data_IF_203438741993
#
_entry.id   IF_203438741993
#
_cell.length_a   1.000
_cell.length_b   1.000
_cell.length_c   1.000
_cell.angle_alpha   90.00
_cell.angle_beta   90.00
_cell.angle_gamma   90.00
#
_symmetry.space_group_name_H-M   'P 1'
#
loop_
_entity.id
_entity.type
_entity.pdbx_description
1 polymer ?
#
# COMPACT_ATOMS: atom_id res chain seq x y z
N UNK A 1 -21.55 27.95 -33.01
CA UNK A 1 -21.66 27.23 -33.74
C UNK A 1 -20.83 26.23 -32.75
N UNK A 2 -21.92 25.35 -31.83
CA UNK A 2 -21.16 24.09 -31.51
C UNK A 2 -20.67 23.15 -32.54
N UNK A 3 -19.40 22.58 -32.58
CA UNK A 3 -18.70 21.76 -33.42
C UNK A 3 -19.34 20.48 -32.80
N UNK A 4 -20.23 19.53 -33.27
CA UNK A 4 -20.27 18.34 -33.38
C UNK A 4 -19.82 17.21 -33.80
N UNK A 5 -18.51 17.11 -32.97
CA UNK A 5 -17.87 16.05 -33.73
C UNK A 5 -18.62 14.58 -32.92
N UNK A 6 -19.75 14.15 -33.70
CA UNK A 6 -19.96 12.85 -33.66
C UNK A 6 -19.10 11.83 -33.59
N UNK A 7 -19.17 10.77 -32.16
CA UNK A 7 -17.59 9.79 -32.37
C UNK A 7 -17.76 9.45 -33.62
N UNK A 8 -16.90 8.96 -34.38
CA UNK A 8 -16.48 7.98 -35.43
C UNK A 8 -17.08 6.81 -34.72
N UNK A 9 -17.57 5.84 -35.60
CA UNK A 9 -18.28 4.74 -35.58
C UNK A 9 -16.77 4.02 -35.06
N UNK A 10 -17.02 3.08 -33.89
CA UNK A 10 -15.64 2.43 -33.77
C UNK A 10 -16.15 1.23 -34.22
N UNK A 11 -17.33 0.95 -34.68
CA UNK A 11 -17.64 -0.85 -35.14
C UNK A 11 -16.79 -0.96 -36.48
N UNK A 12 -15.86 -2.40 -36.18
CA UNK A 12 -14.97 -3.35 -37.21
C UNK A 12 -15.63 -4.73 -37.55
N UNK A 13 -15.43 -4.81 -38.58
CA UNK A 13 -16.20 -5.99 -38.72
C UNK A 13 -14.98 -7.49 -38.67
N UNK A 14 -15.38 -8.16 -38.12
CA UNK A 14 -14.06 -9.33 -37.54
C UNK A 14 -14.21 -10.42 -38.12
N UNK A 15 -15.69 -11.16 -38.36
CA UNK A 15 -16.42 -12.30 -38.83
C UNK A 15 -17.47 -12.48 -39.65
N UNK A 16 -17.95 -13.62 -39.93
CA UNK A 16 -18.74 -14.01 -40.31
C UNK A 16 -19.86 -14.76 -39.31
N UNK A 17 -21.10 -14.52 -39.24
CA UNK A 17 -22.39 -15.20 -38.40
C UNK A 17 -21.87 -17.00 -39.18
N UNK A 18 -21.92 -17.20 -40.69
CA UNK A 18 -21.91 -18.52 -40.78
C UNK A 18 -20.43 -19.22 -40.33
N UNK A 19 -19.74 -18.49 -40.33
CA UNK A 19 -18.51 -18.91 -39.94
C UNK A 19 -18.16 -19.04 -38.66
N UNK A 20 -18.60 -18.37 -37.38
CA UNK A 20 -18.87 -18.68 -36.36
C UNK A 20 -19.80 -19.49 -35.91
N UNK A 21 -20.65 -19.67 -36.44
CA UNK A 21 -21.83 -20.95 -36.51
C UNK A 21 -21.52 -22.18 -36.71
N UNK A 22 -20.50 -22.65 -37.77
CA UNK A 22 -20.13 -23.60 -38.30
C UNK A 22 -18.64 -24.20 -37.22
N UNK A 23 -18.21 -23.15 -36.57
CA UNK A 23 -17.39 -23.56 -35.79
C UNK A 23 -17.78 -23.68 -33.77
N UNK A 24 -18.61 -22.95 -33.64
CA UNK A 24 -18.84 -22.50 -32.53
C UNK A 24 -18.34 -21.55 -31.56
N UNK A 25 -17.22 -21.28 -32.32
CA UNK A 25 -16.05 -20.28 -31.74
C UNK A 25 -15.13 -20.10 -32.95
N UNK A 26 -14.91 -18.78 -32.64
CA UNK A 26 -13.78 -18.32 -33.47
C UNK A 26 -12.53 -17.28 -32.85
N UNK A 27 -11.20 -17.47 -33.05
CA UNK A 27 -9.92 -16.51 -32.81
C UNK A 27 -10.14 -15.46 -33.69
N UNK A 28 -10.06 -14.45 -33.30
CA UNK A 28 -9.90 -12.62 -33.95
C UNK A 28 -8.49 -12.61 -33.61
N UNK A 29 -7.73 -11.92 -34.59
CA UNK A 29 -6.54 -11.46 -34.35
C UNK A 29 -6.56 -10.10 -35.29
N UNK A 30 -6.74 -8.73 -34.35
CA UNK A 30 -6.45 -7.54 -34.63
C UNK A 30 -6.11 -6.67 -34.17
N UNK A 31 -5.06 -5.76 -34.56
CA UNK A 31 -4.51 -4.55 -33.95
C UNK A 31 -3.52 -5.10 -32.57
N UNK A 32 -3.10 -6.66 -32.90
CA UNK A 32 -2.23 -6.58 -31.79
C UNK A 32 -3.12 -7.40 -30.61
N UNK A 33 -4.23 -7.33 -30.89
CA UNK A 33 -5.30 -7.95 -29.88
C UNK A 33 -5.35 -9.30 -30.86
N UNK A 34 -5.82 -10.66 -29.13
CA UNK A 34 -6.43 -11.90 -29.57
C UNK A 34 -8.11 -11.72 -29.06
N UNK A 35 -8.81 -11.79 -29.85
CA UNK A 35 -10.32 -11.69 -29.13
C UNK A 35 -11.20 -13.28 -29.93
N UNK A 36 -11.83 -13.90 -28.29
CA UNK A 36 -12.44 -14.92 -28.81
C UNK A 36 -13.80 -14.84 -28.83
N UNK A 37 -14.76 -14.68 -30.18
CA UNK A 37 -15.58 -15.56 -30.10
C UNK A 37 -16.26 -16.42 -30.26
N UNK A 38 -18.23 -16.46 -29.50
CA UNK A 38 -18.75 -17.66 -29.38
C UNK A 38 -20.01 -17.48 -29.98
N UNK A 39 -20.29 -18.37 -30.36
CA UNK A 39 -21.85 -18.65 -30.54
C UNK A 39 -22.48 -18.90 -29.45
N UNK A 40 -23.30 -18.12 -29.01
CA UNK A 40 -24.30 -18.41 -27.88
C UNK A 40 -25.99 -19.21 -28.12
N UNK A 41 -26.81 -19.03 -27.49
CA UNK A 41 -28.00 -19.65 -27.59
C UNK A 41 -28.84 -18.99 -28.91
N UNK A 42 -29.09 -19.19 -29.76
CA UNK A 42 -29.94 -18.52 -30.84
C UNK A 42 -29.03 -17.91 -31.78
N UNK A 43 -29.48 -16.12 -31.74
CA UNK A 43 -28.62 -15.62 -32.32
C UNK A 43 -27.37 -15.11 -31.75
N UNK A 44 -27.41 -15.02 -30.30
CA UNK A 44 -26.28 -14.14 -29.78
C UNK A 44 -24.88 -15.07 -30.11
N UNK A 45 -24.57 -13.73 -30.01
CA UNK A 45 -22.84 -13.69 -30.21
C UNK A 45 -22.10 -13.15 -29.11
N UNK A 46 -20.91 -13.56 -28.55
CA UNK A 46 -20.25 -12.97 -27.76
C UNK A 46 -18.72 -12.81 -27.62
N UNK A 47 -18.47 -11.98 -26.91
CA UNK A 47 -17.11 -11.58 -27.72
C UNK A 47 -15.65 -10.97 -26.56
N UNK A 48 -14.80 -11.49 -26.19
CA UNK A 48 -14.09 -10.95 -24.83
C UNK A 48 -12.71 -11.06 -25.84
N UNK A 49 -11.79 -11.10 -24.67
CA UNK A 49 -10.44 -10.97 -24.81
C UNK A 49 -10.11 -12.46 -24.71
N UNK A 50 -8.97 -13.10 -25.72
CA UNK A 50 -9.19 -14.46 -25.55
C UNK A 50 -7.71 -14.92 -24.68
N UNK A 51 -7.60 -13.72 -23.13
CA UNK A 51 -6.43 -13.81 -22.50
C UNK A 51 -7.27 -14.39 -21.22
N UNK A 52 -7.23 -15.15 -20.57
CA UNK A 52 -8.07 -15.44 -18.90
C UNK A 52 -6.90 -14.19 -18.39
N UNK A 53 -7.66 -13.84 -17.17
CA UNK A 53 -6.83 -12.81 -16.09
C UNK A 53 -6.27 -13.09 -15.55
N UNK A 54 -6.69 -14.41 -15.08
CA UNK A 54 -5.66 -15.05 -14.08
C UNK A 54 -3.88 -15.10 -14.92
N UNK A 55 -3.78 -16.35 -16.12
CA UNK A 55 -2.49 -16.46 -16.24
C UNK A 55 -2.44 -16.83 -17.80
N UNK A 56 -3.62 -16.25 -18.45
CA UNK A 56 -3.90 -15.78 -20.10
C UNK A 56 -3.63 -17.10 -20.80
N UNK A 57 -4.21 -17.63 -20.56
CA UNK A 57 -4.94 -19.14 -21.21
C UNK A 57 -5.89 -18.70 -22.21
N UNK A 58 -5.85 -19.16 -23.39
CA UNK A 58 -6.41 -18.90 -24.64
C UNK A 58 -7.74 -19.19 -24.22
N UNK A 59 -8.50 -18.13 -23.97
CA UNK A 59 -10.21 -18.47 -23.68
C UNK A 59 -11.09 -19.01 -24.20
N UNK A 60 -10.91 -18.95 -25.80
CA UNK A 60 -11.43 -19.70 -27.22
C UNK A 60 -11.49 -21.33 -27.01
N UNK A 61 -10.35 -21.55 -26.42
CA UNK A 61 -10.23 -23.39 -26.01
C UNK A 61 -11.29 -23.42 -24.95
N UNK A 62 -11.43 -23.10 -24.32
CA UNK A 62 -12.64 -22.72 -22.85
C UNK A 62 -14.15 -23.39 -23.13
N UNK A 63 -14.80 -23.79 -22.54
CA UNK A 63 -15.78 -24.65 -21.95
C UNK A 63 -17.28 -23.27 -21.70
N UNK A 64 -18.10 -23.33 -23.20
CA UNK A 64 -19.07 -22.47 -23.22
C UNK A 64 -20.00 -23.25 -22.62
N UNK A 65 -20.81 -23.09 -21.25
CA UNK A 65 -22.34 -23.39 -20.88
C UNK A 65 -23.49 -22.43 -20.87
N UNK A 66 -24.45 -23.16 -20.95
CA UNK A 66 -26.11 -21.84 -20.61
C UNK A 66 -26.05 -20.86 -21.43
N UNK A 67 -25.24 -21.13 -22.68
CA UNK A 67 -25.40 -20.03 -23.56
C UNK A 67 -24.44 -18.66 -23.49
N UNK A 68 -24.11 -18.93 -21.95
CA UNK A 68 -23.07 -17.06 -22.31
C UNK A 68 -22.32 -17.94 -20.86
N UNK A 69 -21.95 -18.45 -20.32
CA UNK A 69 -20.79 -18.89 -19.03
C UNK A 69 -19.76 -19.97 -19.60
N UNK A 70 -18.76 -18.86 -19.68
CA UNK A 70 -17.64 -19.44 -20.16
C UNK A 70 -16.62 -19.96 -18.92
N UNK A 71 -15.92 -21.13 -18.54
CA UNK A 71 -15.53 -21.91 -18.29
C UNK A 71 -13.58 -21.69 -18.80
N UNK A 72 -12.67 -21.22 -18.37
CA UNK A 72 -11.57 -21.14 -18.21
C UNK A 72 -10.64 -23.11 -18.48
N UNK A 73 -10.64 -23.41 -19.18
CA UNK A 73 -9.97 -24.78 -18.70
C UNK A 73 -9.21 -25.25 -18.02
N UNK A 74 -8.50 -24.12 -18.17
CA UNK A 74 -7.24 -24.27 -17.09
C UNK A 74 -7.61 -24.49 -15.43
N UNK A 75 -7.89 -23.14 -14.70
CA UNK A 75 -7.99 -23.42 -13.69
C UNK A 75 -9.34 -23.03 -13.16
N UNK A 76 -10.46 -23.37 -13.90
CA UNK A 76 -12.07 -23.18 -13.92
C UNK A 76 -12.28 -22.02 -13.48
N UNK A 77 -11.86 -21.00 -13.85
CA UNK A 77 -12.70 -20.00 -14.16
C UNK A 77 -13.51 -19.35 -14.65
N UNK A 78 -14.77 -19.15 -14.02
CA UNK A 78 -16.00 -18.75 -14.79
C UNK A 78 -16.47 -17.20 -14.50
N UNK A 79 -17.09 -16.94 -16.52
CA UNK A 79 -17.32 -15.70 -16.51
C UNK A 79 -18.89 -15.83 -17.27
N UNK A 80 -19.37 -14.51 -16.83
CA UNK A 80 -20.98 -14.75 -17.43
C UNK A 80 -20.59 -13.85 -18.79
N UNK A 81 -20.34 -13.83 -20.05
CA UNK A 81 -20.34 -12.90 -21.65
C UNK A 81 -21.50 -12.43 -21.82
N UNK A 82 -23.00 -12.45 -20.99
CA UNK A 82 -23.83 -11.96 -20.94
C UNK A 82 -23.91 -10.69 -20.31
N UNK A 83 -23.72 -10.62 -18.85
CA UNK A 83 -23.84 -9.63 -17.63
C UNK A 83 -22.47 -9.25 -17.61
N UNK A 84 -21.22 -9.90 -17.74
CA UNK A 84 -19.89 -9.58 -17.72
C UNK A 84 -19.19 -9.69 -16.21
N UNK A 85 -20.08 -10.51 -15.59
CA UNK A 85 -19.79 -10.50 -14.41
C UNK A 85 -18.14 -12.05 -14.06
N UNK A 86 -17.45 -11.88 -13.02
CA UNK A 86 -16.91 -13.23 -13.17
C UNK A 86 -17.26 -13.83 -11.78
N UNK A 87 -17.81 -15.29 -12.23
CA UNK A 87 -18.83 -16.04 -11.51
C UNK A 87 -17.55 -16.72 -10.49
N UNK A 88 -16.87 -16.97 -10.86
CA UNK A 88 -15.62 -18.14 -9.94
C UNK A 88 -13.93 -17.31 -10.70
N UNK A 89 -13.61 -17.09 -9.74
CA UNK A 89 -11.75 -16.20 -10.20
C UNK A 89 -11.93 -15.17 -9.49
N UNK A 90 -11.20 -13.97 -9.27
CA UNK A 90 -10.67 -12.76 -8.44
C UNK A 90 -10.46 -11.51 -9.92
N UNK A 91 -10.63 -11.70 -10.64
CA UNK A 91 -10.68 -10.56 -11.91
C UNK A 91 -11.12 -10.09 -12.77
N UNK A 92 -11.75 -9.29 -13.57
CA UNK A 92 -12.36 -9.07 -14.85
C UNK A 92 -12.15 -9.24 -15.79
N UNK A 93 -13.32 -9.93 -16.74
CA UNK A 93 -12.92 -10.19 -18.33
C UNK A 93 -13.10 -9.29 -19.34
N UNK A 94 -12.41 -8.92 -19.77
CA UNK A 94 -12.42 -7.67 -20.67
C UNK A 94 -13.77 -7.99 -21.89
N UNK A 95 -15.00 -7.74 -21.70
CA UNK A 95 -15.75 -7.91 -23.25
C UNK A 95 -15.99 -6.85 -24.39
N UNK A 96 -16.30 -7.48 -25.50
CA UNK A 96 -16.34 -6.59 -26.54
C UNK A 96 -17.88 -6.24 -26.74
N UNK A 97 -18.34 -5.23 -26.98
CA UNK A 97 -20.07 -5.10 -27.87
C UNK A 97 -20.03 -5.77 -29.20
N UNK A 98 -20.89 -6.46 -29.18
CA UNK A 98 -21.11 -6.91 -30.53
C UNK A 98 -22.60 -5.95 -31.39
N UNK A 99 -22.72 -6.28 -32.38
CA UNK A 99 -23.41 -5.83 -33.79
C UNK A 99 -23.61 -6.76 -34.52
N UNK A 100 -24.54 -7.42 -35.03
CA UNK A 100 -24.91 -7.79 -36.24
C UNK A 100 -25.27 -7.15 -37.49
N UNK A 101 -24.98 -7.25 -38.44
CA UNK A 101 -25.25 -6.25 -40.00
C UNK A 101 -25.37 -7.98 -40.70
N UNK A 102 -26.61 -8.15 -41.03
CA UNK A 102 -26.62 -9.36 -41.87
C UNK A 102 -26.03 -10.80 -41.67
N UNK A 103 -25.30 -11.19 -42.11
CA UNK A 103 -24.06 -12.04 -41.64
C UNK A 103 -22.84 -11.65 -41.40
N UNK A 104 -22.91 -9.86 -41.23
CA UNK A 104 -21.55 -9.59 -40.97
C UNK A 104 -21.36 -9.47 -38.89
N UNK A 105 -20.47 -9.90 -38.23
CA UNK A 105 -19.87 -9.38 -36.84
C UNK A 105 -19.00 -8.23 -36.79
N UNK A 106 -19.51 -7.58 -36.58
CA UNK A 106 -18.77 -6.11 -35.62
C UNK A 106 -18.98 -5.97 -34.51
N UNK A 107 -17.57 -5.46 -34.07
CA UNK A 107 -17.23 -5.25 -32.65
C UNK A 107 -16.57 -3.82 -32.46
N UNK A 108 -17.21 -3.42 -31.10
CA UNK A 108 -17.00 -1.83 -30.90
C UNK A 108 -15.55 -2.24 -30.17
N UNK A 109 -14.86 -1.58 -30.85
CA UNK A 109 -13.19 -1.60 -30.34
C UNK A 109 -12.49 -0.57 -29.79
N UNK A 110 -13.57 0.65 -29.68
CA UNK A 110 -13.27 1.77 -28.00
C UNK A 110 -12.65 1.28 -26.87
N UNK A 111 -11.68 2.13 -26.64
CA UNK A 111 -10.68 1.29 -25.22
C UNK A 111 -11.30 2.39 -24.37
N UNK A 112 -12.08 1.55 -23.39
CA UNK A 112 -12.94 2.16 -22.13
C UNK A 112 -11.89 3.46 -21.92
N UNK A 113 -12.67 4.92 -20.99
CA UNK A 113 -12.20 6.05 -21.26
C UNK A 113 -10.82 5.58 -19.67
N UNK A 114 -9.55 5.95 -19.86
CA UNK A 114 -8.20 5.71 -18.90
C UNK A 114 -8.78 5.94 -17.54
N UNK A 115 -9.33 7.56 -17.11
CA UNK A 115 -10.11 7.42 -15.88
C UNK A 115 -11.35 6.41 -14.97
N UNK A 116 -11.67 6.12 -15.89
CA UNK A 116 -12.09 4.84 -15.51
C UNK A 116 -11.65 3.80 -15.11
N UNK A 117 -11.09 3.30 -16.01
CA UNK A 117 -9.95 1.30 -16.03
C UNK A 117 -8.88 2.40 -14.54
N UNK A 118 -8.95 3.31 -14.58
CA UNK A 118 -7.98 3.51 -13.24
C UNK A 118 -8.89 3.59 -11.98
N UNK A 119 -10.23 3.92 -11.78
CA UNK A 119 -10.80 3.69 -11.20
C UNK A 119 -11.34 2.73 -10.90
N UNK A 120 -11.35 1.52 -11.42
CA UNK A 120 -11.84 0.06 -11.61
C UNK A 120 -10.73 -0.52 -10.55
N UNK A 121 -9.52 -0.30 -11.23
CA UNK A 121 -8.16 -0.88 -10.52
C UNK A 121 -7.93 -0.64 -9.13
N UNK A 122 -8.28 0.41 -8.89
CA UNK A 122 -8.38 0.73 -7.47
C UNK A 122 -9.50 0.42 -6.40
N UNK A 123 -10.78 0.11 -7.23
CA UNK A 123 -11.73 -0.73 -6.45
C UNK A 123 -11.33 -1.88 -6.70
N UNK A 124 -10.59 -2.35 -7.62
CA UNK A 124 -10.39 -3.97 -7.62
C UNK A 124 -9.07 -4.26 -6.50
N UNK A 125 -8.29 -3.33 -6.32
CA UNK A 125 -7.24 -3.24 -5.48
C UNK A 125 -7.93 -3.59 -3.82
N UNK A 126 -8.84 -2.83 -3.59
CA UNK A 126 -9.44 -2.90 -2.07
C UNK A 126 -10.67 -4.16 -2.12
N UNK A 127 -10.76 -5.03 -2.95
CA UNK A 127 -11.14 -6.17 -2.81
C UNK A 127 -10.24 -7.43 -2.89
N UNK A 128 -9.38 -7.10 -3.49
CA UNK A 128 -8.35 -7.85 -3.34
C UNK A 128 -7.35 -8.09 -2.22
N UNK A 129 -7.23 -6.83 -1.50
CA UNK A 129 -6.44 -6.00 -0.61
C UNK A 129 -6.85 -7.07 0.92
N UNK A 130 -7.48 -7.43 0.90
CA UNK A 130 -8.16 -7.98 2.37
C UNK A 130 -8.03 -9.42 2.14
N UNK A 131 -8.17 -10.29 1.17
CA UNK A 131 -7.75 -11.84 0.95
C UNK A 131 -6.25 -11.69 1.03
N UNK A 132 -5.70 -10.60 0.82
CA UNK A 132 -4.08 -10.71 0.28
C UNK A 132 -3.51 -11.38 -1.11
N UNK A 133 -4.38 -11.32 -1.80
CA UNK A 133 -4.15 -11.77 -3.20
C UNK A 133 -3.14 -11.17 -3.74
N UNK A 134 -1.83 -10.87 -3.63
CA UNK A 134 -0.70 -10.42 -4.26
C UNK A 134 -0.90 -11.16 -5.21
N UNK A 135 -0.95 -11.56 -6.12
CA UNK A 135 -0.40 -11.41 -7.67
C UNK A 135 -1.68 -10.83 -8.55
N UNK A 136 -3.19 -10.55 -7.63
CA UNK A 136 -4.30 -9.28 -8.16
C UNK A 136 -3.73 -8.29 -7.28
N UNK A 137 -3.26 -7.75 -6.45
CA UNK A 137 -2.97 -6.66 -5.83
C UNK A 137 -1.51 -6.03 -6.76
N UNK A 138 -0.62 -7.14 -7.83
CA UNK A 138 0.05 -6.32 -8.48
C UNK A 138 -0.40 -6.14 -10.40
N UNK A 139 -1.74 -7.03 -10.25
CA UNK A 139 -2.40 -6.63 -11.65
C UNK A 139 -2.92 -5.18 -11.44
N UNK A 140 -3.63 -5.03 -10.56
CA UNK A 140 -4.68 -3.73 -10.18
C UNK A 140 -3.81 -2.74 -10.13
N UNK A 141 -2.55 -2.33 -9.57
CA UNK A 141 -1.34 -1.75 -9.59
C UNK A 141 -0.84 -1.28 -11.01
N UNK A 142 -0.77 -2.52 -11.87
CA UNK A 142 -0.28 -2.83 -13.33
C UNK A 142 -1.12 -1.79 -14.22
N UNK A 143 -2.55 -1.75 -13.84
CA UNK A 143 -3.21 -1.21 -14.28
C UNK A 143 -3.94 0.50 -14.48
N UNK A 144 -3.44 0.15 -13.12
CA UNK A 144 -3.25 1.63 -12.58
C UNK A 144 -2.60 2.58 -13.61
N UNK A 145 -1.11 2.05 -13.74
CA UNK A 145 -0.20 2.72 -14.11
C UNK A 145 -0.53 2.94 -15.69
N UNK A 146 -0.64 1.18 -16.14
CA UNK A 146 -1.22 1.69 -17.79
C UNK A 146 -2.09 2.34 -18.11
N UNK A 147 -2.95 2.51 -17.35
CA UNK A 147 -4.27 3.58 -17.66
C UNK A 147 -3.69 4.98 -17.80
N UNK A 148 -2.62 5.58 -16.94
CA UNK A 148 -1.73 7.10 -17.24
C UNK A 148 -2.09 7.02 -15.58
N UNK A 149 -2.38 6.37 -14.51
CA UNK A 149 -3.05 6.92 -12.97
C UNK A 149 -1.72 6.86 -12.50
N UNK A 150 -1.52 7.10 -11.12
CA UNK A 150 -0.65 7.46 -10.10
C UNK A 150 0.01 6.30 -10.15
N UNK A 151 0.34 5.25 -9.53
CA UNK A 151 0.85 4.06 -9.21
C UNK A 151 1.10 4.27 -7.50
N UNK A 152 1.54 5.07 -6.92
CA UNK A 152 1.39 5.77 -5.24
C UNK A 152 0.05 6.16 -4.90
N UNK A 153 -1.10 6.05 -5.76
CA UNK A 153 -2.77 6.56 -5.36
C UNK A 153 -2.95 5.47 -4.60
N UNK A 154 -2.23 4.00 -5.23
CA UNK A 154 -2.62 2.56 -4.76
C UNK A 154 -2.13 2.43 -3.22
N UNK A 155 -0.94 3.30 -2.69
CA UNK A 155 -0.48 3.48 -1.01
C UNK A 155 -1.04 3.92 -0.47
N UNK A 156 -1.39 5.61 -1.05
CA UNK A 156 -2.40 6.43 -0.05
C UNK A 156 -3.31 5.70 0.05
N UNK A 157 -3.91 5.09 -0.66
CA UNK A 157 -5.70 4.36 -0.41
C UNK A 157 -5.61 3.45 0.77
N UNK A 158 -4.24 2.33 0.50
CA UNK A 158 -4.13 1.29 1.77
C UNK A 158 -3.70 2.00 3.09
N UNK A 159 -3.19 3.07 3.42
CA UNK A 159 -2.77 3.91 4.50
C UNK A 159 -4.45 4.18 5.07
N UNK A 160 -4.75 4.84 4.10
CA UNK A 160 -6.62 5.62 4.97
C UNK A 160 -6.92 4.12 5.01
N UNK A 161 -7.18 3.03 3.94
CA UNK A 161 -8.14 1.76 4.76
C UNK A 161 -7.43 1.12 5.76
N UNK A 162 -6.10 0.95 5.61
CA UNK A 162 -5.53 0.21 7.18
C UNK A 162 -5.76 0.95 8.69
N UNK A 163 -5.30 2.41 8.70
CA UNK A 163 -4.95 3.27 9.72
C UNK A 163 -4.95 2.79 10.66
N UNK A 164 -6.79 2.41 10.99
CA UNK A 164 -7.38 2.15 11.94
C UNK A 164 -7.49 0.81 11.91
N UNK A 165 -6.93 -0.17 11.56
CA UNK A 165 -6.81 -1.77 11.39
C UNK A 165 -5.40 -2.24 12.15
N UNK A 166 -4.58 -1.47 12.94
CA UNK A 166 -3.40 -1.81 13.52
C UNK A 166 -3.48 -1.34 14.90
N UNK A 167 -3.94 -2.61 15.97
CA UNK A 167 -4.20 -2.36 17.42
C UNK A 167 -3.50 -0.90 18.27
N UNK A 168 -2.10 -1.10 17.96
CA UNK A 168 -1.30 -0.52 18.96
C UNK A 168 -0.20 0.52 17.65
N UNK A 169 -0.92 0.65 16.81
CA UNK A 169 -0.70 1.60 15.76
C UNK A 169 0.61 1.42 14.60
N UNK A 170 1.22 2.23 14.63
CA UNK A 170 2.65 2.19 13.24
C UNK A 170 2.97 0.62 13.26
N UNK A 171 3.18 -0.43 11.87
CA UNK A 171 3.35 -1.70 12.29
C UNK A 171 5.27 -1.08 10.86
N UNK A 172 5.68 -2.57 11.12
CA UNK A 172 7.06 -2.47 9.79
C UNK A 172 6.43 -2.48 8.71
N UNK A 173 5.24 -2.52 8.22
CA UNK A 173 4.75 -2.01 6.69
C UNK A 173 4.71 -0.68 6.42
N UNK A 174 4.51 0.09 7.59
CA UNK A 174 4.56 1.43 7.69
C UNK A 174 6.69 2.23 7.11
N UNK A 175 7.04 1.64 8.28
CA UNK A 175 8.90 1.91 7.80
C UNK A 175 9.32 0.78 6.56
N UNK A 176 8.70 -0.18 6.20
CA UNK A 176 9.09 -0.60 4.96
C UNK A 176 9.24 0.10 3.71
N UNK A 177 7.55 0.50 3.54
CA UNK A 177 7.07 1.37 2.90
C UNK A 177 7.86 2.72 2.47
N UNK A 178 8.59 2.88 3.51
CA UNK A 178 9.41 4.30 2.90
C UNK A 178 10.50 3.95 2.57
N UNK A 179 11.40 2.23 2.91
CA UNK A 179 12.19 1.98 2.42
C UNK A 179 12.20 1.77 0.68
N UNK A 180 11.03 1.00 0.54
CA UNK A 180 10.61 0.75 -1.04
C UNK A 180 10.28 1.65 -1.95
N UNK A 181 10.12 3.15 -1.04
CA UNK A 181 9.91 3.54 -1.60
C UNK A 181 11.44 4.91 -2.75
N UNK A 182 12.16 4.32 -1.56
CA UNK A 182 13.70 4.90 -2.22
C UNK A 182 14.25 3.36 -3.19
N UNK A 183 13.73 2.27 -3.11
CA UNK A 183 14.35 1.46 -4.15
C UNK A 183 13.66 1.65 -5.50
N UNK A 184 12.35 2.06 -5.40
CA UNK A 184 11.44 2.73 -6.12
C UNK A 184 12.75 3.95 -7.32
N UNK A 185 12.37 5.17 -6.24
CA UNK A 185 12.88 5.85 -7.11
C UNK A 185 14.50 5.57 -7.61
N UNK A 186 15.44 4.38 -6.98
CA UNK A 186 16.63 3.93 -7.42
C UNK A 186 16.53 3.05 -8.84
N UNK A 187 15.31 2.72 -9.30
CA UNK A 187 14.73 2.26 -10.23
C UNK A 187 13.96 2.94 -11.30
N UNK A 188 13.71 4.15 -11.49
CA UNK A 188 12.70 4.66 -12.07
C UNK A 188 13.12 4.63 -13.80
N UNK A 189 13.89 4.13 -13.77
CA UNK A 189 14.17 3.64 -15.64
C UNK A 189 13.78 2.48 -16.11
N UNK A 190 13.49 1.20 -14.57
CA UNK A 190 12.71 0.41 -15.35
C UNK A 190 11.48 0.07 -14.60
N UNK A 191 10.44 0.55 -15.55
CA UNK A 191 9.15 0.55 -14.85
C UNK A 191 8.22 -0.58 -14.31
N UNK A 192 8.49 -1.83 -14.39
CA UNK A 192 8.51 -3.42 -13.77
C UNK A 192 9.03 -3.21 -12.19
N UNK A 193 10.40 -2.98 -12.24
CA UNK A 193 11.48 -2.72 -11.09
C UNK A 193 10.67 -1.48 -9.71
N UNK A 194 10.02 -0.93 -10.81
CA UNK A 194 10.07 0.35 -10.06
C UNK A 194 8.33 0.00 -9.54
N UNK A 195 7.65 -0.35 -10.36
CA UNK A 195 6.16 -1.30 -10.17
C UNK A 195 6.44 -2.44 -8.53
N UNK A 196 7.16 -3.21 -8.84
CA UNK A 196 7.30 -4.36 -7.79
C UNK A 196 7.52 -3.69 -6.27
N UNK A 197 8.12 -2.49 -6.76
CA UNK A 197 8.36 -1.90 -4.68
C UNK A 197 7.26 -1.36 -4.24
N UNK A 198 6.35 -0.61 -5.15
CA UNK A 198 4.65 -0.34 -4.78
C UNK A 198 3.78 -1.30 -4.43
N UNK A 199 3.96 -2.55 -5.35
CA UNK A 199 3.33 -3.69 -4.77
C UNK A 199 3.43 -4.48 -3.67
N UNK A 200 5.26 -4.63 -3.15
CA UNK A 200 5.77 -4.90 -2.06
C UNK A 200 5.04 -3.85 -0.61
N UNK A 201 5.30 -2.63 -0.92
CA UNK A 201 4.20 -1.68 -0.24
C UNK A 201 2.69 -2.22 0.60
N UNK A 202 2.34 -2.36 -0.56
CA UNK A 202 0.32 -2.18 -0.26
C UNK A 202 0.81 -3.79 -0.13
N UNK A 203 1.47 -4.87 -0.55
CA UNK A 203 1.25 -6.22 -0.37
C UNK A 203 1.47 -6.62 1.66
N UNK A 204 2.40 -5.77 1.78
CA UNK A 204 3.13 -5.49 3.31
C UNK A 204 1.62 -5.15 4.23
N UNK A 205 1.52 -3.74 3.64
CA UNK A 205 0.10 -3.41 4.67
C UNK A 205 -1.46 -4.52 4.50
N UNK A 206 -1.48 -5.10 3.82
CA UNK A 206 -2.42 -6.29 3.42
C UNK A 206 -2.11 -7.18 4.09
N UNK A 207 -0.71 -7.73 4.28
CA UNK A 207 -0.06 -8.76 5.36
C UNK A 207 -0.39 -8.38 6.48
N UNK A 208 0.09 -7.02 6.96
CA UNK A 208 -0.30 -6.62 8.59
C UNK A 208 -1.37 -6.48 8.50
N UNK A 209 -2.60 -6.10 7.96
CA UNK A 209 -4.06 -5.78 8.51
C UNK A 209 -4.68 -7.13 8.42
N UNK A 210 -4.13 -8.39 8.02
CA UNK A 210 -4.81 -9.56 7.71
C UNK A 210 -6.11 -9.99 8.45
N UNK A 211 -7.39 -9.81 8.27
CA UNK A 211 -8.11 -10.44 9.19
C UNK A 211 -7.87 -9.50 10.37
N UNK A 212 -7.14 -8.83 10.59
CA UNK A 212 -7.57 -7.22 11.78
C UNK A 212 -8.64 -6.76 11.55
N UNK A 213 -9.78 -6.88 13.00
CA UNK A 213 -11.10 -6.26 13.29
C UNK A 213 -10.38 -4.50 12.96
N UNK A 214 -11.57 -3.64 12.70
CA UNK A 214 -11.14 -2.28 13.03
C UNK A 214 -10.82 -1.72 14.39
N UNK A 215 -9.94 -0.81 14.92
CA UNK A 215 -9.69 -0.71 15.77
C UNK A 215 -10.03 1.34 15.90
N UNK A 216 -11.27 1.86 15.87
CA UNK A 216 -11.55 2.74 15.65
C UNK A 216 -10.89 4.00 16.12
N UNK A 217 -10.26 5.26 15.74
CA UNK A 217 -9.87 5.99 16.65
C UNK A 217 -10.85 7.08 17.89
N UNK A 218 -10.64 7.21 19.03
CA UNK A 218 -11.68 7.94 19.57
C UNK A 218 -12.03 9.51 19.21
N UNK A 219 -13.05 9.78 18.83
CA UNK A 219 -13.65 11.06 18.11
C UNK A 219 -12.96 12.19 18.67
N UNK A 220 -12.79 13.18 18.51
CA UNK A 220 -12.45 14.80 19.02
C UNK A 220 -11.74 15.33 18.32
N UNK A 221 -11.56 17.06 18.54
CA UNK A 221 -10.84 17.90 17.72
C UNK A 221 -10.79 19.06 18.69
N UNK A 222 -9.11 19.06 18.77
CA UNK A 222 -8.78 19.73 19.82
C UNK A 222 -7.99 20.79 18.97
N UNK A 223 -7.87 22.20 19.34
CA UNK A 223 -6.30 22.67 18.82
C UNK A 223 -5.47 22.52 19.05
N UNK A 224 -4.15 22.09 17.97
CA UNK A 224 -3.02 21.62 18.59
C UNK A 224 -2.13 22.29 19.39
N UNK A 225 -1.51 21.71 20.47
CA UNK A 225 -0.76 21.75 21.42
C UNK A 225 0.15 21.40 21.64
N UNK A 226 1.83 21.80 21.09
CA UNK A 226 2.79 20.21 21.31
C UNK A 226 3.11 19.90 22.47
N UNK A 227 3.33 20.87 23.53
CA UNK A 227 3.37 20.39 25.32
C UNK A 227 1.88 19.48 25.42
N UNK A 228 0.74 19.94 25.10
CA UNK A 228 -0.10 19.28 25.49
C UNK A 228 -0.30 17.89 24.78
N UNK A 229 0.08 17.73 23.50
CA UNK A 229 0.32 16.43 22.65
C UNK A 229 1.40 15.81 23.62
N UNK A 230 2.30 16.18 24.03
CA UNK A 230 3.58 15.35 24.85
C UNK A 230 2.82 14.62 26.38
N UNK A 231 2.00 15.87 26.75
CA UNK A 231 1.73 15.26 28.10
C UNK A 231 0.06 14.69 28.18
N UNK A 232 -0.10 14.61 27.17
CA UNK A 232 -1.31 13.09 26.50
C UNK A 232 -0.78 11.70 26.36
N UNK A 233 0.37 11.89 25.88
CA UNK A 233 1.29 10.86 25.21
C UNK A 233 1.65 10.25 26.26
N UNK A 234 2.05 10.87 27.68
CA UNK A 234 2.60 10.64 28.84
C UNK A 234 1.86 9.96 29.83
N UNK A 235 0.16 10.60 29.24
CA UNK A 235 -0.77 10.40 30.55
C UNK A 235 -1.61 9.02 30.09
N UNK A 236 -0.82 8.30 28.94
CA UNK A 236 -1.55 7.17 28.14
C UNK A 236 -3.30 7.57 27.86
N UNK A 237 -3.30 8.55 27.49
CA UNK A 237 -4.71 9.72 27.26
C UNK A 237 -4.84 9.49 25.40
N UNK A 238 -4.93 8.50 24.94
CA UNK A 238 -5.12 8.38 23.54
C UNK A 238 -6.33 9.50 23.18
N UNK A 239 -7.49 9.51 23.67
CA UNK A 239 -8.23 10.54 23.21
C UNK A 239 -8.36 12.12 23.19
N UNK A 240 -7.34 12.47 24.06
CA UNK A 240 -6.93 13.63 24.13
C UNK A 240 -5.94 13.72 22.87
N UNK A 241 -4.94 12.58 22.97
CA UNK A 241 -3.76 13.00 21.85
C UNK A 241 -4.22 12.91 20.52
N UNK A 242 -5.24 11.90 19.93
CA UNK A 242 -5.98 12.06 18.67
C UNK A 242 -6.40 13.48 19.07
N UNK A 243 -7.32 14.31 19.56
CA UNK A 243 -8.02 15.14 19.41
C UNK A 243 -7.38 16.59 18.98
N UNK A 244 -5.63 16.48 19.46
CA UNK A 244 -4.44 17.15 19.12
C UNK A 244 -4.34 16.80 17.97
N UNK A 245 -3.78 15.63 17.86
CA UNK A 245 -3.02 15.87 16.17
C UNK A 245 -4.29 16.06 15.27
N UNK A 246 -5.69 15.66 14.89
CA UNK A 246 -6.82 16.16 14.29
C UNK A 246 -6.86 17.66 14.20
N UNK A 247 -6.71 18.22 15.31
CA UNK A 247 -6.39 19.95 15.68
C UNK A 247 -5.10 20.18 14.54
N UNK A 248 -4.66 19.41 14.68
CA UNK A 248 -3.00 20.05 13.67
C UNK A 248 -3.60 19.63 12.42
N UNK A 249 -4.32 18.46 11.60
CA UNK A 249 -4.65 18.26 10.33
C UNK A 249 -5.35 19.27 10.18
N UNK A 250 -6.52 19.66 10.95
CA UNK A 250 -7.66 20.67 10.69
C UNK A 250 -6.93 22.30 10.50
N UNK A 251 -6.08 22.70 11.44
CA UNK A 251 -5.22 24.04 10.95
C UNK A 251 -4.46 24.11 9.91
N UNK A 252 -4.32 22.92 8.83
CA UNK A 252 -3.45 22.38 7.86
C UNK A 252 -2.02 22.64 8.47
N UNK A 253 -1.45 21.94 9.41
CA UNK A 253 -0.04 22.13 9.71
C UNK A 253 0.23 20.75 9.11
N UNK A 254 1.67 20.81 8.75
CA UNK A 254 2.41 19.22 7.95
C UNK A 254 3.33 18.75 9.05
N UNK A 255 3.45 17.45 8.35
CA UNK A 255 4.57 16.68 9.37
C UNK A 255 5.19 17.48 10.34
N UNK A 256 5.97 18.14 9.77
CA UNK A 256 7.21 19.12 10.09
C UNK A 256 6.91 19.93 11.90
N UNK A 257 5.84 20.52 11.80
CA UNK A 257 5.07 21.41 12.79
C UNK A 257 4.78 19.89 13.78
N UNK A 258 4.19 18.96 13.45
CA UNK A 258 3.91 18.01 14.53
C UNK A 258 5.25 17.15 14.81
N UNK A 259 6.21 16.79 14.19
CA UNK A 259 7.74 16.15 14.54
C UNK A 259 7.88 16.50 16.11
N UNK A 260 8.52 17.64 15.84
CA UNK A 260 9.33 17.59 17.32
C UNK A 260 8.41 17.22 18.44
N UNK A 261 7.04 17.51 18.47
CA UNK A 261 6.52 17.09 19.63
C UNK A 261 6.52 15.34 19.92
N UNK A 262 6.20 15.02 18.52
CA UNK A 262 6.30 13.28 18.64
C UNK A 262 7.52 12.59 18.59
N UNK A 263 8.90 13.45 18.39
CA UNK A 263 10.14 13.24 18.60
C UNK A 263 10.08 13.39 20.22
N UNK A 264 9.87 14.26 21.08
CA UNK A 264 9.96 14.63 22.83
C UNK A 264 9.65 13.35 23.34
N UNK A 265 8.24 12.75 22.93
CA UNK A 265 7.27 11.64 23.50
C UNK A 265 8.07 10.26 23.51
N UNK A 266 8.59 10.21 21.83
CA UNK A 266 9.68 9.33 21.44
C UNK A 266 10.84 9.04 22.47
N UNK A 267 11.76 9.85 22.37
CA UNK A 267 13.00 10.01 23.57
C UNK A 267 12.37 9.97 24.58
N UNK A 268 11.42 9.80 25.25
CA UNK A 268 11.14 9.95 26.58
C UNK A 268 10.75 8.33 26.84
N UNK A 269 10.76 7.78 25.89
CA UNK A 269 10.17 6.04 26.12
C UNK A 269 11.17 5.56 24.81
N UNK A 270 12.15 5.12 25.33
CA UNK A 270 13.48 4.46 24.20
C UNK A 270 12.79 2.82 23.75
N UNK A 271 11.77 2.38 23.36
CA UNK A 271 10.31 1.50 23.49
C UNK A 271 11.32 0.18 22.09
N UNK A 272 11.24 -0.88 22.28
CA UNK A 272 11.10 -2.09 21.39
C UNK A 272 12.44 -1.83 20.34
N UNK A 273 13.19 -2.00 21.21
CA UNK A 273 14.61 -1.69 20.28
C UNK A 273 14.93 -0.44 18.99
N UNK A 274 13.61 0.21 19.78
CA UNK A 274 13.85 2.04 18.84
C UNK A 274 12.37 1.99 17.87
N UNK A 275 11.89 0.84 17.68
CA UNK A 275 10.79 1.37 16.73
C UNK A 275 10.34 2.40 16.62
N UNK A 276 9.83 2.68 17.82
CA UNK A 276 9.40 4.24 17.78
C UNK A 276 9.92 5.43 17.46
N UNK A 277 11.60 5.79 17.06
CA UNK A 277 12.23 6.55 16.24
C UNK A 277 12.07 5.82 14.80
N UNK A 278 12.32 5.12 14.63
CA UNK A 278 12.20 4.39 13.61
C UNK A 278 10.64 4.62 12.79
N UNK A 279 9.77 4.43 13.69
CA UNK A 279 8.42 4.87 12.59
C UNK A 279 8.11 6.30 12.28
N UNK A 280 8.71 7.19 13.60
CA UNK A 280 8.75 8.91 13.28
C UNK A 280 9.56 9.46 12.18
N UNK A 281 10.81 8.40 12.26
CA UNK A 281 11.47 9.06 10.86
C UNK A 281 11.08 8.42 9.37
N UNK A 282 10.63 7.03 9.34
CA UNK A 282 9.98 6.53 8.46
C UNK A 282 8.59 7.64 7.76
N UNK A 283 7.66 7.28 8.76
CA UNK A 283 6.64 8.32 9.02
C UNK A 283 7.00 9.50 8.02
N UNK A 284 7.90 10.19 8.54
CA UNK A 284 8.23 11.74 8.20
C UNK A 284 8.66 11.54 6.32
N UNK A 285 9.47 10.14 6.14
CA UNK A 285 9.70 9.97 4.52
C UNK A 285 8.38 9.78 4.06
N UNK A 286 7.47 9.01 4.60
CA UNK A 286 6.38 8.40 3.15
C UNK A 286 5.54 9.69 3.56
N UNK A 287 5.19 10.47 4.22
CA UNK A 287 4.40 12.34 4.50
C UNK A 287 5.33 12.82 3.09
N UNK A 288 6.56 13.07 3.25
CA UNK A 288 7.06 13.81 2.31
C UNK A 288 7.33 13.04 0.81
N UNK A 289 7.15 11.80 0.31
CA UNK A 289 6.84 11.43 -1.07
C UNK A 289 5.66 11.34 -1.33
N UNK A 290 4.90 10.61 -0.59
CA UNK A 290 3.31 10.19 -1.28
C UNK A 290 2.59 11.87 -0.81
N UNK A 291 2.64 12.64 -0.42
CA UNK A 291 2.06 14.02 -0.83
C UNK A 291 0.47 14.12 0.38
N UNK A 292 -0.27 15.17 0.20
CA UNK A 292 -1.61 14.70 0.01
C UNK A 292 -1.75 15.10 1.54
N UNK A 293 -2.84 15.72 2.21
CA UNK A 293 -3.37 15.81 2.82
C UNK A 293 -4.18 14.38 3.84
N UNK A 294 -4.64 13.51 2.84
CA UNK A 294 -5.16 12.34 3.08
C UNK A 294 -4.28 11.12 3.36
N UNK A 295 -3.45 11.47 3.88
CA UNK A 295 -2.24 10.52 4.11
C UNK A 295 -1.40 10.99 5.55
N UNK A 296 -1.70 12.24 5.76
CA UNK A 296 -1.10 12.78 6.72
C UNK A 296 -2.02 12.68 8.42
N UNK A 297 -2.97 12.69 8.11
CA UNK A 297 -3.51 12.27 9.03
C UNK A 297 -4.10 11.08 9.68
N UNK A 298 -4.13 10.39 9.26
CA UNK A 298 -3.90 8.52 9.04
C UNK A 298 -2.89 7.83 9.82
N UNK A 299 -1.58 8.64 8.98
CA UNK A 299 -0.13 8.35 9.51
C UNK A 299 0.09 9.24 10.96
N UNK A 300 -0.48 10.28 11.15
CA UNK A 300 -0.11 10.97 12.68
C UNK A 300 -0.57 9.98 13.68
N UNK A 301 -2.34 9.54 13.32
CA UNK A 301 -2.60 8.67 14.30
C UNK A 301 -1.95 7.19 14.67
N UNK A 302 -2.09 6.79 13.37
CA UNK A 302 -0.98 5.60 13.64
C UNK A 302 0.15 5.72 14.41
N UNK A 303 1.00 6.52 14.28
CA UNK A 303 2.25 7.11 14.93
C UNK A 303 1.92 7.61 16.65
N UNK A 304 0.80 8.41 17.11
CA UNK A 304 0.38 8.56 18.08
C UNK A 304 -0.12 7.34 19.05
N UNK A 305 -0.92 6.50 18.10
CA UNK A 305 -1.06 5.26 19.04
C UNK A 305 -0.04 4.64 19.45
N UNK A 306 0.72 4.45 18.26
CA UNK A 306 1.94 3.64 18.37
C UNK A 306 3.07 3.93 20.17
N UNK A 307 2.79 5.76 20.22
CA UNK A 307 3.24 5.96 21.63
C UNK A 307 2.54 6.39 22.45
N UNK A 308 1.30 5.99 22.80
CA UNK A 308 0.57 6.28 23.40
C UNK A 308 0.28 4.85 24.33
N UNK A 309 0.31 3.87 23.56
CA UNK A 309 0.46 2.35 23.83
C UNK A 309 2.11 1.99 24.15
N UNK A 310 3.01 3.08 23.78
CA UNK A 310 4.82 2.22 24.05
C UNK A 310 4.56 2.05 25.34
N UNK A 311 5.29 0.77 25.29
CA UNK A 311 6.37 0.10 26.85
C UNK A 311 7.00 1.43 27.96
N UNK A 312 6.61 1.44 29.09
CA UNK A 312 6.90 2.26 30.07
C UNK A 312 8.54 1.41 30.63
N UNK A 313 9.11 1.40 30.06
CA UNK A 313 10.67 1.30 30.31
C UNK A 313 11.17 2.47 31.92
N UNK A 314 10.66 3.74 31.25
CA UNK A 314 10.40 4.56 32.44
C UNK A 314 10.22 3.94 34.20
N UNK A 315 9.68 2.87 34.23
CA UNK A 315 8.67 2.42 35.22
C UNK A 315 9.69 1.02 35.67
N UNK A 316 10.32 1.03 34.66
CA UNK A 316 11.18 -0.55 35.15
C UNK A 316 12.41 0.12 35.71
N UNK A 317 13.15 -0.29 36.84
CA UNK A 317 13.91 0.04 37.53
C UNK A 317 15.48 0.00 36.92
N UNK A 318 15.31 -0.74 36.18
CA UNK A 318 17.08 -1.10 35.38
C UNK A 318 17.30 0.32 34.36
N UNK A 319 15.83 0.67 33.43
CA UNK A 319 15.74 2.01 32.73
C UNK A 319 15.88 3.34 33.53
N UNK A 320 15.41 3.46 34.65
CA UNK A 320 15.65 4.61 34.97
C UNK A 320 16.86 5.31 35.67
N UNK A 321 17.62 4.79 35.42
CA UNK A 321 18.90 5.02 35.40
C UNK A 321 19.45 5.94 34.08
N UNK A 322 18.68 5.99 33.09
CA UNK A 322 18.64 6.28 31.76
C UNK A 322 18.07 7.61 31.81
N UNK A 323 17.25 7.96 32.12
CA UNK A 323 16.71 9.26 32.11
C UNK A 323 17.49 10.34 32.99
N UNK A 324 18.15 10.80 33.84
CA UNK A 324 19.05 11.72 34.16
C UNK A 324 19.75 12.03 33.66
N UNK A 325 20.62 10.73 32.64
CA UNK A 325 21.70 11.16 31.78
C UNK A 325 21.23 11.47 30.43
N UNK A 326 19.97 11.27 29.69
CA UNK A 326 19.09 12.13 28.87
C UNK A 326 19.13 13.12 28.96
N UNK A 327 18.46 13.64 30.62
CA UNK A 327 18.37 14.75 30.73
C UNK A 327 19.32 16.09 30.38
N UNK A 328 20.17 15.26 30.85
CA UNK A 328 21.92 15.87 30.70
C UNK A 328 22.74 16.01 29.31
N UNK A 329 22.21 15.47 28.17
CA UNK A 329 22.88 15.61 27.04
C UNK A 329 21.98 17.23 27.11
N UNK A 330 23.33 17.87 26.29
CA UNK A 330 22.72 18.81 25.30
C UNK A 330 22.88 18.56 23.46
N UNK A 331 22.61 17.49 23.51
CA UNK A 331 22.23 16.91 21.71
C UNK A 331 23.53 17.32 21.03
N UNK A 332 24.86 17.35 21.95
CA UNK A 332 25.85 17.08 21.66
C UNK A 332 27.35 16.12 21.60
N UNK A 333 27.91 15.48 20.72
CA UNK A 333 28.67 14.26 21.39
C UNK A 333 29.92 15.10 21.63
N UNK A 334 30.61 15.44 23.05
CA UNK A 334 31.73 16.06 23.26
C UNK A 334 32.90 15.47 22.50
N UNK A 335 33.03 14.31 21.92
CA UNK A 335 33.75 13.52 21.38
C UNK A 335 33.28 12.27 20.86
N UNK A 336 33.04 12.42 19.60
CA UNK A 336 32.71 11.20 18.58
C UNK A 336 34.58 10.55 18.63
N UNK A 337 34.32 8.96 18.83
CA UNK A 337 35.32 8.60 19.29
C UNK A 337 35.99 8.25 17.09
N UNK A 338 37.32 8.75 17.58
CA UNK A 338 37.69 7.94 16.09
C UNK A 338 37.65 7.07 15.55
N UNK A 339 36.98 6.62 14.12
CA UNK A 339 36.86 5.47 13.57
C UNK A 339 38.00 4.05 13.70
N UNK A 340 39.16 4.96 14.29
CA UNK A 340 40.30 3.86 14.36
C UNK A 340 40.84 3.43 15.70
N UNK A 341 39.52 3.74 16.94
CA UNK A 341 39.37 3.79 18.20
C UNK A 341 38.63 2.43 18.24
N UNK A 342 37.31 2.49 17.28
CA UNK A 342 36.40 1.55 17.54
C UNK A 342 36.90 0.28 16.28
N UNK A 343 37.67 0.37 16.05
CA UNK A 343 38.36 -1.05 14.86
C UNK A 343 39.00 -1.61 16.14
N UNK A 344 39.45 -1.37 17.32
CA UNK A 344 40.41 -1.67 17.86
C UNK A 344 39.22 -2.61 19.26
N UNK A 345 37.77 -2.08 19.45
CA UNK A 345 36.59 -2.55 20.28
C UNK A 345 36.06 -3.69 20.04
N UNK A 346 36.84 -5.02 20.44
CA UNK A 346 35.93 -6.17 19.87
C UNK A 346 34.71 -6.18 20.52
N UNK A 347 34.22 -7.23 20.13
CA UNK A 347 33.15 -7.39 20.67
C UNK A 347 33.30 -7.97 22.16
N UNK A 348 34.50 -8.97 22.54
CA UNK A 348 34.58 -9.56 23.59
C UNK A 348 35.27 -8.32 24.87
N UNK A 349 35.56 -7.02 24.11
CA UNK A 349 36.30 -5.95 25.08
C UNK A 349 35.22 -5.09 25.09
N UNK A 350 33.88 -5.30 24.78
CA UNK A 350 32.72 -3.94 25.23
C UNK A 350 32.01 -5.08 26.43
N UNK A 351 31.40 -6.57 25.94
CA UNK A 351 31.32 -7.44 26.61
C UNK A 351 32.14 -7.46 28.47
N UNK A 352 33.86 -7.17 28.23
CA UNK A 352 34.30 -7.19 29.70
C UNK A 352 34.18 -5.84 30.19
N UNK A 353 33.65 -4.78 29.32
CA UNK A 353 33.54 -3.63 29.73
C UNK A 353 32.16 -3.34 30.61
N UNK A 354 31.32 -4.38 29.93
CA UNK A 354 29.61 -4.07 30.53
C UNK A 354 29.75 -5.17 31.93
N UNK A 355 30.52 -6.80 31.83
CA UNK A 355 30.73 -7.16 33.19
C UNK A 355 31.54 -6.78 34.29
N UNK A 356 32.41 -5.85 33.76
CA UNK A 356 33.19 -4.95 34.76
C UNK A 356 32.19 -4.04 35.40
N UNK A 357 31.81 -3.22 34.74
CA UNK A 357 30.69 -2.34 35.06
C UNK A 357 29.04 -2.81 35.69
N UNK A 358 28.93 -4.20 35.66
CA UNK A 358 27.63 -4.67 36.51
C UNK A 358 27.92 -4.01 38.15
N UNK A 359 28.74 -3.44 38.66
CA UNK A 359 29.19 -3.21 40.14
C UNK A 359 28.68 -1.54 40.02
N UNK A 360 29.16 -0.83 38.98
CA UNK A 360 29.09 0.33 38.74
C UNK A 360 28.33 0.77 37.79
N UNK A 361 26.54 0.24 37.59
CA UNK A 361 25.82 0.28 36.49
C UNK A 361 25.87 1.84 35.40
N UNK A 362 26.29 2.82 35.88
CA UNK A 362 26.30 4.04 35.67
C UNK A 362 27.69 4.41 34.28
N UNK A 363 28.70 3.98 34.85
CA UNK A 363 29.93 3.44 34.04
C UNK A 363 29.44 2.13 32.82
N UNK A 364 28.94 1.62 32.47
CA UNK A 364 27.64 0.79 31.56
C UNK A 364 27.11 1.70 30.78
N UNK A 365 26.55 2.34 31.63
CA UNK A 365 25.52 3.66 30.47
C UNK A 365 26.70 4.60 29.68
N UNK A 366 27.36 5.17 30.42
CA UNK A 366 28.71 5.81 29.82
C UNK A 366 29.42 5.13 28.66
N UNK A 367 30.07 3.87 28.78
CA UNK A 367 30.03 3.26 27.74
C UNK A 367 29.39 2.92 26.50
N UNK A 368 27.94 2.35 27.36
CA UNK A 368 26.79 2.44 26.00
C UNK A 368 26.69 3.75 25.00
N UNK A 369 26.28 4.68 26.07
CA UNK A 369 26.13 6.17 24.91
C UNK A 369 27.06 6.57 24.66
N UNK A 370 28.31 6.38 25.28
CA UNK A 370 29.59 6.92 23.82
C UNK A 370 30.03 5.83 22.71
N UNK A 371 29.56 4.29 22.85
CA UNK A 371 29.02 3.69 22.23
C UNK A 371 27.89 3.70 20.75
N UNK A 372 26.91 4.58 21.35
CA UNK A 372 25.69 4.66 20.60
C UNK A 372 26.05 6.42 19.62
N UNK A 373 26.71 6.98 20.40
CA UNK A 373 27.26 8.03 19.84
C UNK A 373 27.99 7.89 18.90
N UNK A 374 27.98 7.03 17.83
CA UNK A 374 28.93 6.61 16.73
C UNK A 374 27.98 6.13 15.89
#
# INVERSE_FOLDING_TARGET
>A
MPDSTTPMETWTRVASRDELTARGRLRVKLDGRQIALFAGDGDDVWACDNRCPHEGYPLVEGTLTDGCILTCNWHNWKFDLKGGETLVGGDTLRRYPVRLDGDDILLDLAEPDPAEIAAKALDGLHDCFDDHDYARIAREIARLQAAGGDPLDALRRTIVWTHDRFQYGATHAVAAAADWLVLRDAHADDPARALTAIVECVGYFAWDSRLAPSYPFPAGLAPYDADALVAAIEAEDEAAAVALVRGAADAGLDYADVAPALARATLAHYQDFGHAAIYLYKTGQLVQRLGGAEVLEPLLLMMVRSLVYASREDLIPEFRACAPKLAGWDGKADAVPAPEDLRTVTVAGILEKIAAGAAHPEAVYDAAMAAAAW
#
